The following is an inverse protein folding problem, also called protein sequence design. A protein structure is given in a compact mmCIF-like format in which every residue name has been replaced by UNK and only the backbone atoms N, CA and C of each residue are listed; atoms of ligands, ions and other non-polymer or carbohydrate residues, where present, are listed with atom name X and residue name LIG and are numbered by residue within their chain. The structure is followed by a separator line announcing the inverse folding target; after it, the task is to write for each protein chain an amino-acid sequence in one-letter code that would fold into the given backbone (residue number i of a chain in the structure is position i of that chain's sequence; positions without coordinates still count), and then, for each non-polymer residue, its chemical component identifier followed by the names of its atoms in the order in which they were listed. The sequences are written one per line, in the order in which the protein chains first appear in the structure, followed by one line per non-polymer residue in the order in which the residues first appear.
data_IF_526154018738
#
_entry.id   IF_526154018738
#
_cell.length_a   1.000
_cell.length_b   1.000
_cell.length_c   1.000
_cell.angle_alpha   90.00
_cell.angle_beta   90.00
_cell.angle_gamma   90.00
#
_symmetry.space_group_name_H-M   'P 1'
#
loop_
_entity.id
_entity.type
_entity.pdbx_description
1 polymer ?
#
# COMPACT_ATOMS: atom_id res chain seq x y z
N UNK A 1 6.30 -7.42 29.51
CA UNK A 1 5.27 -6.95 29.23
C UNK A 1 4.34 -7.47 28.51
N UNK A 2 3.11 -7.82 28.69
CA UNK A 2 2.00 -8.30 27.04
C UNK A 2 1.06 -7.05 26.85
N UNK A 3 1.96 -6.22 26.10
CA UNK A 3 1.06 -4.82 25.51
C UNK A 3 1.51 -4.38 24.13
N UNK A 4 0.54 -4.56 23.30
CA UNK A 4 0.31 -4.78 22.26
C UNK A 4 -0.96 -5.08 21.24
N UNK A 5 -1.00 -4.89 19.96
CA UNK A 5 -1.83 -6.00 19.24
C UNK A 5 -1.28 -7.73 19.17
N UNK A 6 -2.00 -8.47 18.49
CA UNK A 6 -2.12 -9.46 18.73
C UNK A 6 -2.67 -10.31 17.97
N UNK A 7 -1.83 -11.25 17.01
CA UNK A 7 -2.30 -12.18 15.27
C UNK A 7 -1.87 -13.37 16.03
N UNK A 8 -2.67 -14.28 16.24
CA UNK A 8 -2.20 -15.92 16.64
C UNK A 8 -1.10 -15.66 17.36
N UNK A 9 -1.15 -15.16 18.84
CA UNK A 9 -0.52 -14.92 19.35
C UNK A 9 1.03 -14.49 19.17
N UNK A 10 1.55 -13.78 18.23
CA UNK A 10 2.51 -13.28 17.81
C UNK A 10 2.38 -12.02 18.39
N UNK A 11 2.88 -10.91 19.18
CA UNK A 11 2.90 -9.50 19.22
C UNK A 11 3.17 -8.76 18.12
N UNK A 12 2.41 -7.67 17.55
CA UNK A 12 2.56 -6.61 16.70
C UNK A 12 2.42 -5.28 17.24
N UNK A 13 3.33 -4.69 18.11
CA UNK A 13 3.27 -4.16 18.78
C UNK A 13 4.53 -2.60 18.42
N UNK A 14 5.33 -3.10 17.49
CA UNK A 14 6.37 -2.01 17.35
C UNK A 14 6.75 -2.34 16.10
N UNK A 15 6.65 -1.34 14.89
CA UNK A 15 7.27 -1.64 13.24
C UNK A 15 8.61 -0.63 12.94
N UNK A 16 9.64 -1.05 13.02
CA UNK A 16 10.69 -0.32 12.45
C UNK A 16 11.24 -0.58 11.47
N UNK A 17 11.82 0.86 10.50
CA UNK A 17 12.47 0.69 9.37
C UNK A 17 13.17 2.01 9.03
N UNK A 18 14.47 1.71 9.22
CA UNK A 18 15.49 2.84 9.72
C UNK A 18 15.12 3.49 10.83
N UNK A 19 15.01 4.40 10.78
CA UNK A 19 14.45 5.46 12.04
C UNK A 19 12.86 5.68 11.83
N UNK A 20 12.34 5.43 10.84
CA UNK A 20 10.69 5.56 11.00
C UNK A 20 10.11 4.17 11.99
N UNK A 21 9.55 4.48 12.82
CA UNK A 21 8.88 4.04 13.81
C UNK A 21 7.37 3.89 14.30
N UNK A 22 7.00 2.48 14.00
CA UNK A 22 4.89 2.75 14.05
C UNK A 22 4.83 1.64 15.45
N UNK A 23 4.60 2.34 16.15
CA UNK A 23 3.80 1.80 17.42
C UNK A 23 2.29 1.67 17.42
N UNK A 24 1.75 0.09 17.35
CA UNK A 24 0.43 -0.42 17.66
C UNK A 24 0.16 -1.29 18.32
N UNK A 25 -0.90 -0.31 18.95
CA UNK A 25 -1.64 -1.21 20.48
C UNK A 25 -3.36 -0.89 20.25
N UNK A 26 -3.57 -1.82 21.34
CA UNK A 26 -5.58 -2.31 20.88
C UNK A 26 -6.04 -0.99 22.17
N UNK A 27 -5.34 -0.20 22.62
CA UNK A 27 -6.03 1.01 23.50
C UNK A 27 -5.18 1.52 23.83
N UNK A 28 -5.81 3.41 23.86
CA UNK A 28 -4.89 4.42 24.15
C UNK A 28 -3.93 4.01 25.53
N UNK A 29 -4.21 3.57 26.77
CA UNK A 29 -3.73 2.79 27.94
C UNK A 29 -2.54 2.18 27.74
N UNK A 30 -2.64 1.21 26.75
CA UNK A 30 -1.62 0.38 26.05
C UNK A 30 -0.65 1.21 25.52
N UNK A 31 -1.24 1.96 24.73
CA UNK A 31 -0.24 2.96 23.62
C UNK A 31 0.54 4.23 24.88
N UNK A 32 0.22 4.41 25.68
CA UNK A 32 0.68 5.18 26.43
C UNK A 32 2.01 4.29 27.48
N UNK A 33 1.93 3.20 27.81
CA UNK A 33 2.57 2.22 28.34
C UNK A 33 3.87 2.02 27.45
N UNK A 34 3.47 1.83 26.03
CA UNK A 34 4.68 1.40 24.90
C UNK A 34 5.57 2.70 25.00
N UNK A 35 4.74 3.98 24.52
CA UNK A 35 5.28 5.35 24.81
C UNK A 35 6.25 4.95 26.09
N UNK A 36 6.09 4.98 27.47
CA UNK A 36 6.76 5.50 28.65
C UNK A 36 8.20 4.54 28.08
N UNK A 37 8.00 3.30 27.67
CA UNK A 37 9.21 2.66 27.30
C UNK A 37 9.89 2.79 26.52
N UNK A 38 9.44 3.45 25.62
CA UNK A 38 10.50 4.08 24.30
C UNK A 38 11.30 5.60 24.86
N UNK A 39 10.55 6.14 25.28
CA UNK A 39 10.98 7.28 26.05
C UNK A 39 11.99 6.72 27.18
N UNK A 40 12.30 6.06 27.90
CA UNK A 40 13.02 5.50 28.55
C UNK A 40 14.14 5.05 28.07
N UNK A 41 13.98 4.14 26.81
CA UNK A 41 15.08 3.69 26.13
C UNK A 41 16.06 4.58 25.35
N UNK A 42 15.01 5.73 25.10
CA UNK A 42 15.60 6.80 24.10
C UNK A 42 16.25 8.02 25.23
N UNK A 43 15.98 8.38 26.00
CA UNK A 43 16.63 8.88 26.97
C UNK A 43 18.20 8.00 27.31
N UNK A 44 18.10 6.66 27.64
CA UNK A 44 19.06 6.22 28.64
C UNK A 44 20.07 5.85 26.93
N UNK A 45 19.94 6.44 25.85
CA UNK A 45 20.91 6.08 24.75
C UNK A 45 21.36 7.59 24.05
N UNK A 46 20.54 8.36 24.49
CA UNK A 46 21.35 9.78 24.37
C UNK A 46 20.38 10.19 22.79
N UNK A 47 19.40 9.56 22.37
CA UNK A 47 18.51 9.74 21.39
C UNK A 47 17.32 11.18 21.80
N UNK A 48 16.65 11.12 20.67
CA UNK A 48 15.66 12.21 20.70
C UNK A 48 14.64 11.65 19.58
N UNK A 49 13.53 11.35 20.13
CA UNK A 49 12.23 11.80 19.17
C UNK A 49 12.11 12.57 18.33
N UNK A 50 11.61 13.11 17.22
CA UNK A 50 11.19 14.43 16.72
C UNK A 50 9.44 14.19 16.72
N UNK A 51 9.35 15.40 17.92
CA UNK A 51 7.87 14.97 18.31
C UNK A 51 7.30 15.76 17.28
N UNK A 52 7.68 16.54 16.69
CA UNK A 52 7.13 17.50 15.04
C UNK A 52 6.50 16.47 14.22
N UNK A 53 7.29 15.40 13.61
CA UNK A 53 7.29 14.72 12.96
C UNK A 53 6.31 13.19 13.72
N UNK A 54 6.34 13.16 15.01
CA UNK A 54 5.44 12.08 15.00
C UNK A 54 4.14 12.14 15.39
N UNK A 55 3.15 11.54 15.05
CA UNK A 55 1.74 11.99 15.13
C UNK A 55 1.43 10.46 15.76
N UNK A 56 -0.15 10.82 16.00
CA UNK A 56 -1.26 9.67 16.62
C UNK A 56 -2.09 9.24 15.36
N UNK A 57 -3.01 8.12 15.42
CA UNK A 57 -3.69 7.69 14.26
C UNK A 57 -4.43 6.94 15.09
N UNK A 58 -5.81 6.91 15.06
CA UNK A 58 -6.83 6.02 15.79
C UNK A 58 -7.73 5.51 14.77
N UNK A 59 -7.40 4.04 14.79
CA UNK A 59 -8.59 3.66 13.28
C UNK A 59 -9.61 3.34 13.90
N UNK A 60 -10.65 3.82 13.15
CA UNK A 60 -12.20 4.18 13.71
C UNK A 60 -13.03 2.51 13.23
N UNK A 61 -13.52 2.38 14.31
CA UNK A 61 -14.86 1.33 14.37
C UNK A 61 -16.48 2.08 13.65
N UNK A 62 -16.55 1.92 12.10
CA UNK A 62 -17.57 2.74 11.65
C UNK A 62 -17.44 4.15 11.45
N UNK A 63 -18.69 5.02 11.46
CA UNK A 63 -18.49 6.49 10.99
C UNK A 63 -18.15 7.78 12.27
N UNK A 64 -17.96 7.06 13.88
CA UNK A 64 -17.67 7.78 14.89
C UNK A 64 -16.52 7.95 15.29
N UNK A 65 -16.19 9.46 15.46
CA UNK A 65 -14.77 9.59 15.93
C UNK A 65 -14.77 9.47 17.19
N UNK A 66 -14.16 8.58 17.85
CA UNK A 66 -13.96 8.51 19.41
C UNK A 66 -13.16 9.34 20.14
N UNK A 67 -13.80 9.99 21.57
CA UNK A 67 -12.97 11.40 21.75
C UNK A 67 -11.91 10.33 22.38
N UNK A 68 -10.53 11.06 22.42
CA UNK A 68 -9.75 10.07 22.56
C UNK A 68 -8.71 11.73 23.62
N UNK A 69 -8.33 11.10 24.66
CA UNK A 69 -7.54 11.74 25.71
C UNK A 69 -6.10 11.98 24.89
N UNK A 70 -5.78 13.24 25.13
CA UNK A 70 -4.28 13.65 24.67
C UNK A 70 -3.23 12.48 24.84
N UNK A 71 -2.51 12.65 23.84
CA UNK A 71 -0.99 11.13 23.98
C UNK A 71 -0.19 11.89 23.91
N UNK A 72 0.86 12.21 24.74
CA UNK A 72 2.17 13.11 24.99
C UNK A 72 3.27 11.91 24.36
N UNK A 73 4.26 12.63 24.20
CA UNK A 73 5.53 11.91 23.67
C UNK A 73 6.95 13.28 23.93
N UNK A 74 7.24 12.92 25.59
CA UNK A 74 8.53 13.91 25.96
C UNK A 74 7.93 15.09 26.55
N UNK A 75 6.82 14.95 26.99
CA UNK A 75 5.97 16.29 27.54
C UNK A 75 4.75 16.89 26.83
N UNK A 76 4.96 16.81 25.19
CA UNK A 76 4.31 17.54 24.06
C UNK A 76 3.32 16.39 23.45
N UNK A 77 1.93 17.42 23.73
CA UNK A 77 1.18 16.15 23.04
C UNK A 77 0.83 15.83 21.11
N UNK A 78 0.91 14.86 21.22
CA UNK A 78 1.10 14.00 19.57
C UNK A 78 -0.15 15.00 19.12
N UNK A 79 0.03 15.38 17.89
CA UNK A 79 -0.99 16.00 16.80
C UNK A 79 -1.95 14.32 15.84
N UNK A 80 -2.69 14.18 16.49
CA UNK A 80 -3.98 13.36 16.02
C UNK A 80 -4.21 13.57 14.23
N UNK A 81 -3.93 12.84 13.41
CA UNK A 81 -4.28 12.69 12.22
C UNK A 81 -4.82 11.43 11.82
N UNK A 82 -5.86 11.66 10.35
CA UNK A 82 -6.55 10.90 9.73
C UNK A 82 -6.17 10.18 8.25
N UNK A 83 -5.37 10.63 8.04
CA UNK A 83 -4.07 10.09 7.16
C UNK A 83 -2.60 10.29 7.70
N UNK A 84 -1.99 9.11 7.27
CA UNK A 84 -0.45 9.25 7.35
C UNK A 84 0.62 8.44 6.00
N UNK A 85 0.97 8.88 5.60
CA UNK A 85 2.49 8.51 4.76
C UNK A 85 3.32 7.87 5.17
N UNK A 86 3.27 6.33 5.34
CA UNK A 86 4.15 5.18 5.69
C UNK A 86 5.16 4.73 4.92
N UNK A 87 6.35 4.45 4.50
CA UNK A 87 7.27 3.92 3.52
C UNK A 87 6.64 4.21 2.45
N UNK A 88 6.59 5.26 2.26
CA UNK A 88 5.48 5.84 0.51
C UNK A 88 4.15 4.93 0.21
N UNK A 89 3.87 4.49 1.43
CA UNK A 89 1.86 4.10 1.20
C UNK A 89 1.39 5.11 1.93
N UNK A 90 0.21 5.34 1.55
CA UNK A 90 -1.30 5.96 2.64
C UNK A 90 -1.85 5.01 3.63
N UNK A 91 -2.00 5.46 4.89
CA UNK A 91 -2.76 4.99 5.55
C UNK A 91 -4.07 6.00 6.23
N UNK A 92 -5.14 5.28 6.01
CA UNK A 92 -6.28 6.41 6.18
C UNK A 92 -6.87 5.56 7.44
N UNK A 93 -7.33 6.32 8.69
CA UNK A 93 -8.49 5.96 9.89
C UNK A 93 -9.55 4.88 9.75
N UNK A 94 -9.79 5.00 8.02
CA UNK A 94 -11.07 4.32 7.55
C UNK A 94 -10.53 3.21 7.08
N UNK A 95 -9.07 3.12 7.05
CA UNK A 95 -8.51 2.13 6.26
C UNK A 95 -8.84 1.28 4.68
N UNK A 96 -9.25 2.86 4.37
CA UNK A 96 -9.90 2.77 2.63
C UNK A 96 -8.56 2.98 1.69
N UNK A 97 -8.01 2.39 0.51
CA UNK A 97 -7.21 2.61 -0.28
C UNK A 97 -7.02 3.61 -1.37
N UNK A 98 -8.65 4.03 -1.41
CA UNK A 98 -8.94 5.02 -2.27
C UNK A 98 -7.32 6.37 -2.55
N UNK A 99 -6.84 6.55 -1.21
CA UNK A 99 -6.05 7.61 -1.30
C UNK A 99 -4.79 7.50 -1.86
N UNK A 100 -4.19 6.13 -1.61
CA UNK A 100 -3.01 5.43 -1.90
C UNK A 100 -3.18 4.95 -3.69
N UNK A 101 -4.23 4.71 -4.00
CA UNK A 101 -4.61 4.53 -5.15
C UNK A 101 -4.13 5.57 -5.98
N UNK A 102 -4.97 6.54 -5.41
CA UNK A 102 -4.87 7.80 -6.41
C UNK A 102 -3.44 8.28 -6.31
N UNK A 103 -2.61 8.50 -5.30
CA UNK A 103 -1.20 8.56 -5.53
C UNK A 103 -0.16 7.83 -6.59
N UNK A 104 -1.07 6.44 -6.40
CA UNK A 104 -0.29 5.43 -7.50
C UNK A 104 -0.95 6.13 -8.86
N UNK A 105 -2.08 6.05 -9.64
CA UNK A 105 -2.65 6.75 -10.45
C UNK A 105 -1.65 8.42 -11.00
N UNK A 106 -2.02 9.20 -9.98
CA UNK A 106 -0.72 10.43 -10.37
C UNK A 106 0.86 10.19 -10.62
N UNK A 107 1.48 9.05 -10.26
CA UNK A 107 2.81 9.13 -10.38
C UNK A 107 3.05 7.95 -11.29
N UNK A 108 1.85 7.32 -11.78
CA UNK A 108 1.75 6.82 -13.29
C UNK A 108 1.61 7.62 -14.09
N UNK A 109 1.00 8.80 -13.95
CA UNK A 109 0.68 9.68 -14.83
C UNK A 109 2.05 10.53 -14.95
N UNK A 110 2.71 10.73 -13.94
CA UNK A 110 3.98 11.54 -14.35
C UNK A 110 5.05 10.34 -15.07
N UNK A 111 5.28 9.53 -14.67
CA UNK A 111 6.16 8.08 -15.62
C UNK A 111 5.62 8.71 -16.80
N UNK A 112 4.08 7.83 -17.45
CA UNK A 112 3.76 7.87 -18.70
C UNK A 112 3.87 9.03 -19.65
N UNK A 113 4.00 10.36 -18.63
CA UNK A 113 3.79 11.65 -19.66
C UNK A 113 4.81 12.01 -19.89
N UNK A 114 6.19 11.67 -19.10
CA UNK A 114 7.95 11.58 -19.16
C UNK A 114 7.94 10.20 -20.40
N UNK A 115 7.83 9.15 -20.29
CA UNK A 115 7.91 8.24 -21.02
C UNK A 115 7.56 9.03 -22.90
N UNK A 116 6.33 9.28 -22.84
CA UNK A 116 5.91 9.49 -23.65
C UNK A 116 6.51 10.93 -24.51
N UNK A 117 6.67 12.22 -23.61
CA UNK A 117 7.27 13.11 -24.21
C UNK A 117 8.80 12.69 -24.45
N UNK A 118 9.59 12.09 -24.13
CA UNK A 118 11.26 11.91 -23.85
C UNK A 118 11.75 10.93 -25.19
N UNK A 119 10.44 9.99 -25.18
CA UNK A 119 10.86 8.86 -26.26
C UNK A 119 10.04 8.66 -27.03
N UNK A 120 9.49 10.00 -27.90
CA UNK A 120 8.36 10.22 -28.37
C UNK A 120 9.26 9.15 -29.93
N UNK A 121 9.97 9.57 -30.09
CA UNK A 121 10.88 9.41 -31.52
C UNK A 121 11.59 7.74 -31.46
N UNK A 122 11.26 7.02 -30.54
CA UNK A 122 12.09 5.98 -30.21
C UNK A 122 10.84 4.81 -30.71
N UNK A 123 11.73 3.49 -31.35
CA UNK A 123 10.51 2.49 -31.68
C UNK A 123 9.77 2.12 -30.77
N UNK A 124 8.57 1.52 -31.39
CA UNK A 124 7.14 0.67 -30.24
C UNK A 124 7.71 -0.23 -29.10
N UNK A 125 8.89 -1.16 -29.94
CA UNK A 125 9.98 -1.98 -28.63
C UNK A 125 10.34 -1.55 -27.88
N UNK A 126 11.21 -0.07 -28.09
CA UNK A 126 12.14 0.35 -27.09
C UNK A 126 10.75 0.88 -25.84
N UNK A 127 9.65 1.79 -26.46
CA UNK A 127 8.78 2.31 -25.73
C UNK A 127 8.21 1.54 -24.71
N UNK A 128 7.94 0.39 -25.42
CA UNK A 128 7.11 -0.92 -24.57
C UNK A 128 7.99 -1.87 -23.52
N UNK A 129 9.63 -1.98 -23.97
CA UNK A 129 9.93 -1.96 -22.72
C UNK A 129 10.28 -1.10 -21.59
N UNK A 130 10.04 0.27 -21.90
CA UNK A 130 10.34 1.56 -20.95
C UNK A 130 8.94 1.58 -20.03
N UNK A 131 7.98 0.96 -20.87
CA UNK A 131 6.47 0.89 -20.43
C UNK A 131 6.41 -0.40 -19.09
N UNK A 132 6.90 -1.34 -19.50
CA UNK A 132 6.89 -2.25 -19.07
C UNK A 132 7.85 -1.90 -17.35
N UNK A 133 9.25 -1.80 -17.38
CA UNK A 133 9.98 -0.70 -16.65
C UNK A 133 9.40 0.00 -15.59
N UNK A 134 8.59 1.31 -16.03
CA UNK A 134 8.58 2.46 -15.37
C UNK A 134 6.85 2.75 -14.84
N UNK A 135 6.05 1.85 -15.77
CA UNK A 135 4.53 1.88 -15.56
C UNK A 135 4.11 0.47 -15.24
N UNK A 136 4.71 -0.58 -15.04
CA UNK A 136 4.41 -1.80 -13.76
C UNK A 136 4.82 -1.94 -12.62
N UNK A 137 5.57 -0.89 -12.16
CA UNK A 137 5.72 -1.58 -10.74
C UNK A 137 4.79 -1.56 -9.69
N UNK A 138 3.59 -0.85 -9.37
CA UNK A 138 2.41 -0.67 -9.10
C UNK A 138 2.99 -0.79 -7.41
N UNK A 139 3.63 0.00 -7.17
CA UNK A 139 4.19 0.10 -5.62
C UNK A 139 3.06 -0.40 -4.66
N UNK A 140 3.05 -1.17 -3.78
CA UNK A 140 2.58 -1.25 -2.49
C UNK A 140 0.42 -1.58 -3.32
N UNK A 141 0.86 -1.81 -4.90
CA UNK A 141 -0.75 -2.52 -5.06
C UNK A 141 -1.28 -3.58 -4.77
N UNK A 142 -0.57 -4.45 -4.06
CA UNK A 142 -1.17 -5.67 -4.04
C UNK A 142 -1.88 -5.57 -2.51
N UNK A 143 -1.71 -4.43 -1.76
CA UNK A 143 -2.07 -4.16 -0.66
C UNK A 143 -3.31 -3.43 -0.27
N UNK A 144 -4.13 -3.24 -1.30
CA UNK A 144 -5.19 -2.54 -1.48
C UNK A 144 -6.35 -3.16 -1.55
N UNK A 145 -7.13 -3.81 -0.67
CA UNK A 145 -8.12 -4.88 -0.40
C UNK A 145 -9.22 -3.94 -0.15
N UNK A 146 -9.82 -2.61 0.10
CA UNK A 146 -10.68 -1.73 0.83
C UNK A 146 -10.51 -0.29 -0.02
N UNK A 147 -11.05 -0.65 -1.49
CA UNK A 147 -11.32 0.88 -2.16
C UNK A 147 -12.67 1.06 -2.53
N UNK A 148 -12.95 1.75 -3.17
CA UNK A 148 -14.01 2.19 -4.31
C UNK A 148 -14.18 1.69 -5.79
N UNK A 149 -14.91 1.06 -6.38
CA UNK A 149 -15.05 0.92 -7.38
C UNK A 149 -14.43 1.97 -8.41
N UNK A 150 -14.99 3.08 -7.99
CA UNK A 150 -14.29 4.35 -8.80
C UNK A 150 -13.10 4.69 -8.88
N UNK A 151 -12.20 4.40 -8.19
CA UNK A 151 -10.81 4.34 -7.66
C UNK A 151 -10.19 3.32 -8.73
N UNK A 152 -10.73 2.26 -8.51
CA UNK A 152 -10.08 1.28 -9.25
C UNK A 152 -9.97 1.52 -10.86
N UNK A 153 -11.45 1.84 -11.07
CA UNK A 153 -11.76 2.47 -12.55
C UNK A 153 -10.36 3.21 -13.15
N UNK A 154 -10.72 4.39 -12.15
CA UNK A 154 -9.70 5.60 -12.55
C UNK A 154 -8.63 5.61 -12.42
N UNK A 155 -7.76 4.28 -11.80
CA UNK A 155 -6.74 3.94 -11.74
C UNK A 155 -6.31 3.37 -13.66
N UNK A 156 -7.40 2.14 -13.35
CA UNK A 156 -7.49 0.99 -14.85
C UNK A 156 -7.29 1.85 -16.33
N UNK A 157 -8.09 2.86 -16.21
CA UNK A 157 -8.41 3.80 -17.11
C UNK A 157 -7.09 4.70 -17.38
N UNK A 158 -6.36 5.27 -16.51
CA UNK A 158 -5.21 5.48 -16.85
C UNK A 158 -4.09 5.06 -16.92
N UNK A 159 -3.70 3.93 -16.64
CA UNK A 159 -2.95 2.87 -17.12
C UNK A 159 -3.38 2.78 -18.60
N UNK A 160 -4.61 2.31 -19.24
CA UNK A 160 -5.21 2.08 -20.41
C UNK A 160 -4.56 3.34 -21.48
N UNK A 161 -5.11 4.31 -21.07
CA UNK A 161 -5.05 5.67 -21.66
C UNK A 161 -2.83 6.54 -21.59
N UNK A 162 -2.39 5.66 -20.55
CA UNK A 162 -0.98 6.10 -20.54
C UNK A 162 -0.33 4.93 -21.58
N UNK A 163 -0.77 3.55 -21.52
CA UNK A 163 -0.36 2.81 -23.01
C UNK A 163 -0.61 3.68 -24.36
N UNK A 164 -1.86 4.07 -24.37
CA UNK A 164 -2.19 5.00 -25.66
C UNK A 164 -1.70 5.48 -26.05
N UNK A 165 -1.32 6.81 -25.04
CA UNK A 165 -0.38 8.03 -25.53
C UNK A 165 0.94 7.81 -25.47
N UNK A 166 1.63 6.58 -25.11
CA UNK A 166 2.69 6.67 -25.45
C UNK A 166 3.22 5.94 -26.77
N UNK A 167 2.58 4.63 -27.25
CA UNK A 167 2.57 4.35 -28.52
C UNK A 167 1.41 5.42 -29.81
N UNK A 168 0.66 6.44 -29.12
CA UNK A 168 0.02 7.05 -30.29
C UNK A 168 -0.89 6.34 -30.85
N UNK A 169 -1.96 5.68 -30.10
CA UNK A 169 -2.79 4.68 -30.42
C UNK A 169 -4.17 5.43 -30.36
N UNK A 170 -5.32 5.44 -31.39
CA UNK A 170 -6.10 5.77 -31.40
C UNK A 170 -7.04 6.22 -30.04
N UNK A 171 -8.33 6.81 -29.78
CA UNK A 171 -8.67 6.82 -28.25
C UNK A 171 -9.68 5.83 -28.41
N UNK A 172 -10.68 5.28 -29.49
CA UNK A 172 -11.04 4.06 -29.28
C UNK A 172 -10.84 3.21 -30.04
N UNK A 173 -9.51 2.27 -29.19
CA UNK A 173 -9.45 0.70 -29.52
C UNK A 173 -9.25 0.05 -28.52
N UNK A 174 -9.56 -1.44 -28.36
CA UNK A 174 -9.80 -2.52 -27.75
C UNK A 174 -8.84 -2.63 -26.96
N UNK A 175 -8.97 -2.33 -25.64
CA UNK A 175 -7.98 -2.17 -24.81
C UNK A 175 -7.21 -3.90 -24.79
N UNK A 176 -8.03 -4.71 -24.84
CA UNK A 176 -7.28 -6.17 -24.79
C UNK A 176 -6.17 -6.62 -25.78
N UNK A 177 -7.12 -5.98 -27.17
CA UNK A 177 -6.11 -5.69 -27.99
C UNK A 177 -4.84 -5.29 -28.13
N UNK A 178 -4.70 -4.12 -28.00
CA UNK A 178 -3.29 -3.25 -28.02
C UNK A 178 -2.36 -3.80 -26.59
N UNK A 179 -2.44 -4.48 -25.68
CA UNK A 179 -1.51 -4.71 -25.45
C UNK A 179 -1.30 -6.40 -25.47
N UNK A 180 -2.46 -7.21 -25.99
CA UNK A 180 -1.78 -8.45 -27.27
C UNK A 180 -0.94 -7.74 -27.93
N UNK A 181 -0.79 -6.94 -28.91
CA UNK A 181 -0.18 -6.58 -29.86
C UNK A 181 1.08 -6.55 -29.24
N UNK A 182 1.04 -5.31 -28.13
CA UNK A 182 2.32 -4.60 -27.42
C UNK A 182 2.97 -6.01 -26.41
N UNK A 183 2.70 -7.12 -26.75
CA UNK A 183 3.00 -8.29 -25.75
C UNK A 183 3.71 -7.96 -24.08
N UNK A 184 2.33 -7.09 -23.58
CA UNK A 184 2.29 -6.76 -22.73
C UNK A 184 0.96 -6.85 -21.65
N UNK A 185 0.86 -6.96 -20.21
CA UNK A 185 0.24 -6.91 -19.51
C UNK A 185 -0.79 -5.98 -19.29
N UNK A 186 -1.98 -6.05 -19.83
CA UNK A 186 -3.14 -5.38 -18.80
C UNK A 186 -3.26 -4.89 -17.92
N UNK A 187 -4.03 -4.05 -16.93
CA UNK A 187 -3.42 -3.52 -15.80
C UNK A 187 -4.09 -4.72 -14.39
N UNK A 188 -5.27 -5.16 -15.21
CA UNK A 188 -6.03 -6.44 -14.26
C UNK A 188 -5.37 -7.37 -14.12
N UNK A 189 -4.38 -8.21 -15.35
CA UNK A 189 -3.54 -9.26 -15.15
C UNK A 189 -2.04 -8.82 -14.21
N UNK A 190 -1.80 -7.76 -14.74
CA UNK A 190 -0.46 -6.96 -13.94
C UNK A 190 -0.51 -7.49 -12.48
N UNK A 191 -1.38 -6.65 -12.19
CA UNK A 191 -2.34 -6.51 -10.63
C UNK A 191 -2.24 -7.91 -10.04
N UNK A 192 -3.01 -8.82 -10.90
CA UNK A 192 -3.02 -10.34 -10.26
C UNK A 192 -1.91 -11.10 -10.29
N UNK A 193 -0.38 -10.55 -11.16
CA UNK A 193 0.39 -11.17 -10.94
C UNK A 193 1.56 -10.98 -10.24
N UNK A 194 1.01 -9.51 -9.55
CA UNK A 194 1.97 -8.81 -8.57
C UNK A 194 1.37 -9.07 -7.19
N UNK A 195 0.07 -9.87 -7.20
CA UNK A 195 -0.67 -10.22 -5.89
C UNK A 195 -0.15 -11.94 -5.73
N UNK A 196 -0.32 -12.05 -6.97
CA UNK A 196 0.33 -14.34 -6.49
C UNK A 196 1.86 -13.67 -6.03
N UNK A 197 2.51 -12.73 -6.47
CA UNK A 197 4.12 -12.91 -6.32
C UNK A 197 4.20 -12.70 -4.65
N UNK A 198 3.34 -11.62 -4.40
CA UNK A 198 3.06 -10.82 -2.86
C UNK A 198 2.70 -12.03 -1.99
N UNK A 199 1.40 -13.02 -2.44
CA UNK A 199 1.68 -13.69 -1.78
C UNK A 199 2.43 -14.79 -1.66
N UNK A 200 2.74 -15.69 -2.22
CA UNK A 200 4.13 -16.32 -2.68
C UNK A 200 5.55 -15.89 -1.48
N UNK A 201 5.72 -15.09 -1.39
CA UNK A 201 6.42 -14.13 -0.64
C UNK A 201 5.96 -14.53 0.49
N UNK A 202 4.96 -13.47 0.80
CA UNK A 202 4.61 -13.54 2.19
C UNK A 202 4.30 -15.18 2.73
N UNK A 203 3.84 -16.29 2.17
CA UNK A 203 3.89 -17.27 2.70
C UNK A 203 5.20 -18.18 2.87
N UNK A 204 6.18 -17.82 2.40
CA UNK A 204 7.74 -18.33 2.43
C UNK A 204 8.28 -17.58 2.92
N UNK A 205 7.74 -16.71 4.02
CA UNK A 205 8.24 -15.68 4.60
C UNK A 205 8.52 -16.38 6.28
N UNK A 206 9.24 -16.18 6.65
CA UNK A 206 10.14 -16.89 7.75
C UNK A 206 9.71 -15.91 8.96
N UNK A 207 9.26 -14.62 8.89
CA UNK A 207 9.26 -13.30 9.96
C UNK A 207 7.73 -13.67 10.45
N UNK A 208 7.53 -14.30 11.88
CA UNK A 208 6.61 -14.58 12.73
C UNK A 208 5.33 -14.03 12.36
N UNK A 209 4.81 -12.69 12.18
CA UNK A 209 4.30 -11.65 12.13
C UNK A 209 3.77 -11.95 10.51
N UNK A 210 4.27 -11.86 9.88
CA UNK A 210 4.31 -12.18 8.24
C UNK A 210 3.34 -13.81 7.91
N UNK A 211 4.21 -14.24 8.33
CA UNK A 211 3.51 -15.98 8.58
C UNK A 211 2.31 -16.30 9.23
N UNK A 212 2.29 -15.77 10.19
CA UNK A 212 0.88 -15.69 11.43
C UNK A 212 -0.48 -14.83 10.70
N UNK A 213 -0.08 -13.66 9.69
CA UNK A 213 -1.13 -13.58 8.91
C UNK A 213 -1.06 -13.96 7.43
N UNK A 214 -0.34 -14.60 6.88
CA UNK A 214 -0.23 -15.77 6.17
C UNK A 214 -1.27 -16.85 5.98
N UNK A 215 -1.03 -17.29 7.52
CA UNK A 215 -1.91 -18.84 7.72
C UNK A 215 -3.44 -18.65 8.12
N UNK A 216 -3.91 -17.18 8.35
CA UNK A 216 -5.24 -16.70 8.50
C UNK A 216 -5.79 -16.77 7.49
N UNK A 217 -6.44 -17.93 6.90
CA UNK A 217 -7.12 -17.58 6.02
C UNK A 217 -8.36 -16.76 6.18
N UNK A 218 -9.14 -16.60 7.79
CA UNK A 218 -10.44 -15.80 7.41
C UNK A 218 -9.89 -14.64 7.75
N UNK A 219 -8.60 -14.22 7.36
CA UNK A 219 -8.42 -12.40 8.23
C UNK A 219 -8.72 -12.17 6.55
N UNK A 220 -9.70 -10.51 6.48
CA UNK A 220 -9.88 -9.76 5.00
C UNK A 220 -8.94 -9.66 4.10
N UNK A 221 -8.03 -9.23 4.59
CA UNK A 221 -6.55 -9.17 3.82
C UNK A 221 -6.21 -10.04 2.96
N UNK A 222 -6.51 -11.43 3.56
CA UNK A 222 -5.66 -12.78 3.01
C UNK A 222 -6.84 -13.73 1.81
N UNK A 223 -8.20 -13.19 2.44
CA UNK A 223 -9.06 -13.78 1.60
C UNK A 223 -9.43 -12.27 0.47
N UNK A 224 -9.33 -11.17 0.23
CA UNK A 224 -9.10 -10.32 -0.56
C UNK A 224 -8.19 -10.92 -1.66
N UNK A 225 -6.53 -10.87 -0.93
CA UNK A 225 -5.49 -11.34 -1.68
C UNK A 225 -5.80 -12.64 -2.46
N UNK A 226 -6.34 -13.71 -1.79
CA UNK A 226 -6.70 -15.30 -2.81
C UNK A 226 -8.01 -15.00 -3.35
N UNK A 227 -8.76 -14.22 -3.33
CA UNK A 227 -10.11 -14.06 -4.37
C UNK A 227 -9.91 -13.03 -5.89
N UNK A 228 -8.26 -12.20 -5.16
CA UNK A 228 -8.43 -11.51 -6.69
C UNK A 228 -7.45 -12.39 -7.26
N UNK A 229 -6.81 -13.05 -7.43
CA UNK A 229 -5.64 -14.51 -7.85
C UNK A 229 -6.40 -15.75 -8.30
N UNK A 230 -7.85 -15.92 -7.77
CA UNK A 230 -8.44 -17.17 -8.39
C UNK A 230 -8.66 -16.97 -9.82
N UNK A 231 -8.58 -15.91 -10.36
CA UNK A 231 -9.04 -15.58 -11.62
C UNK A 231 -7.76 -15.98 -12.94
N UNK A 232 -6.71 -16.16 -12.01
CA UNK A 232 -5.72 -17.21 -13.05
C UNK A 232 -5.91 -18.62 -13.34
N UNK A 233 -7.01 -18.73 -12.17
CA UNK A 233 -7.25 -20.39 -12.09
C UNK A 233 -8.29 -21.19 -13.19
N UNK A 234 -9.06 -19.92 -13.43
CA UNK A 234 -10.12 -19.97 -14.66
C UNK A 234 -9.84 -18.90 -15.96
N UNK A 235 -9.12 -19.92 -16.65
CA UNK A 235 -9.08 -19.56 -18.19
C UNK A 235 -10.71 -19.27 -18.56
N UNK A 236 -11.29 -18.24 -19.07
CA UNK A 236 -12.28 -18.50 -19.22
C UNK A 236 -12.22 -18.33 -20.92
N UNK A 237 -12.15 -19.58 -21.01
CA UNK A 237 -12.68 -19.85 -22.55
C UNK A 237 -13.56 -19.06 -23.38
#
# INVERSE_FOLDING_TARGET
MRVGCYVDGVCCNNFSYADDMVLLAPSIGALRKLLAVCESFVAAHGLVYNVNKTVCMVFKSGNRDPPIQPIFLNGVSLNRVRQFKYLGHWVTDDLKDDVDMERERRALSVRANMLARRFSRCTDAVKITLFKAYCTSLYTGSLWVNYTQRAYNALRIQYNNAFRALLRLPRFCSASAMFADGHTDGFTSLWRKKTASFISRLRGSRHSILSAIADRHDCPLMWNLVQRTKSLLSIKY
#
